data_IF_739093651759
#
_entry.id   IF_739093651759
#
_cell.length_a   1.000
_cell.length_b   1.000
_cell.length_c   1.000
_cell.angle_alpha   90.00
_cell.angle_beta   90.00
_cell.angle_gamma   90.00
#
_symmetry.space_group_name_H-M   'P 1'
#
loop_
_entity.id
_entity.type
_entity.pdbx_description
1 polymer ?
#
# COMPACT_ATOMS: atom_id res chain seq x y z
N UNK A 1 -18.92 9.40 5.28
CA UNK A 1 -16.96 9.24 5.66
C UNK A 1 -16.99 10.72 5.14
N UNK A 2 -15.64 10.98 6.08
CA UNK A 2 -14.89 12.66 5.90
C UNK A 2 -14.22 11.99 4.55
N UNK A 3 -13.80 12.70 3.26
CA UNK A 3 -13.20 12.61 2.46
C UNK A 3 -11.73 12.94 3.14
N UNK A 4 -10.98 13.36 3.77
CA UNK A 4 -9.50 13.69 4.25
C UNK A 4 -9.58 12.06 4.73
N UNK A 5 -10.27 11.27 6.12
CA UNK A 5 -10.23 10.41 6.01
C UNK A 5 -10.09 8.99 5.84
N UNK A 6 -10.76 9.40 5.01
CA UNK A 6 -11.31 8.14 3.70
C UNK A 6 -9.63 8.09 2.74
N UNK A 7 -9.31 8.70 2.53
CA UNK A 7 -7.90 9.23 1.65
C UNK A 7 -7.03 8.85 2.65
N UNK A 8 -6.63 9.51 4.00
CA UNK A 8 -5.44 9.18 4.39
C UNK A 8 -5.28 7.35 5.07
N UNK A 9 -6.43 6.91 5.20
CA UNK A 9 -6.61 5.26 5.35
C UNK A 9 -6.06 4.82 4.55
N UNK A 10 -6.76 4.69 3.21
CA UNK A 10 -6.58 3.99 1.75
C UNK A 10 -5.32 4.45 1.45
N UNK A 11 -5.02 5.41 1.15
CA UNK A 11 -3.76 5.87 0.86
C UNK A 11 -2.33 5.30 1.27
N UNK A 12 -2.44 5.47 3.01
CA UNK A 12 -1.25 4.95 3.96
C UNK A 12 -1.23 3.26 3.69
N UNK A 13 -2.48 2.73 3.02
CA UNK A 13 -2.78 1.19 3.56
C UNK A 13 -1.89 0.73 2.19
N UNK A 14 -3.00 1.36 0.79
CA UNK A 14 -2.03 0.96 0.02
C UNK A 14 -0.43 1.23 -0.64
N UNK A 15 -0.02 2.79 0.28
CA UNK A 15 1.72 2.92 -0.10
C UNK A 15 1.94 1.87 0.83
N UNK A 16 1.56 0.84 2.13
CA UNK A 16 2.41 0.04 2.42
C UNK A 16 2.58 -1.07 1.43
N UNK A 17 1.24 -1.66 1.43
CA UNK A 17 1.68 -3.29 0.84
C UNK A 17 2.13 -2.75 -0.48
N UNK A 18 2.38 -1.37 -1.27
CA UNK A 18 3.06 -1.29 -2.53
C UNK A 18 4.28 -1.26 -2.00
N UNK A 19 4.54 -1.17 -1.31
CA UNK A 19 6.44 -0.65 -0.63
C UNK A 19 6.85 -2.02 0.05
N UNK A 20 6.08 -2.79 0.71
CA UNK A 20 6.17 -4.11 1.11
C UNK A 20 7.12 -5.33 0.42
N UNK A 21 5.87 -4.94 -1.11
CA UNK A 21 5.95 -6.23 -1.54
C UNK A 21 7.07 -6.10 -2.59
N UNK A 22 7.46 -4.18 -3.03
CA UNK A 22 8.64 -3.72 -3.40
C UNK A 22 10.09 -4.12 -2.60
N UNK A 23 9.68 -4.13 -1.43
CA UNK A 23 10.88 -4.91 -0.45
C UNK A 23 11.51 -6.32 -0.38
N UNK A 24 10.37 -7.32 -0.56
CA UNK A 24 10.18 -8.26 -0.60
C UNK A 24 10.84 -8.97 -1.74
N UNK A 25 10.44 -8.45 -3.00
CA UNK A 25 10.91 -8.25 -4.39
C UNK A 25 12.51 -7.99 -4.35
N UNK A 26 12.84 -7.10 -3.80
CA UNK A 26 14.35 -6.67 -4.10
C UNK A 26 15.41 -7.57 -2.94
N UNK A 27 14.87 -8.65 -2.10
CA UNK A 27 15.77 -9.92 -1.89
C UNK A 27 15.77 -10.77 -2.50
N UNK A 28 17.63 -10.91 -1.93
CA UNK A 28 18.50 -11.48 -2.97
C UNK A 28 17.53 -13.05 -2.75
N UNK A 29 17.66 -14.37 -3.61
CA UNK A 29 16.88 -15.49 -3.50
C UNK A 29 17.20 -16.25 -2.05
N UNK A 30 18.64 -15.93 -2.08
CA UNK A 30 18.28 -16.79 -0.55
C UNK A 30 18.11 -16.02 0.31
N UNK A 31 17.73 -14.81 0.86
CA UNK A 31 17.29 -14.35 1.51
C UNK A 31 15.44 -14.38 1.66
N UNK A 32 15.42 -14.68 0.34
CA UNK A 32 13.26 -14.81 -0.15
C UNK A 32 12.56 -15.72 1.30
N UNK A 33 11.41 -15.13 1.81
CA UNK A 33 11.30 -16.06 2.51
C UNK A 33 10.48 -17.61 1.68
N UNK A 34 10.61 -18.45 2.41
CA UNK A 34 9.75 -19.86 2.17
C UNK A 34 8.25 -19.53 0.92
N UNK A 35 7.36 -18.83 0.78
CA UNK A 35 6.77 -18.94 0.29
C UNK A 35 6.96 -18.19 -1.09
N UNK A 36 7.31 -16.73 -1.16
CA UNK A 36 8.18 -16.55 -2.58
C UNK A 36 9.53 -17.18 -3.39
N UNK A 37 10.05 -18.31 -2.42
CA UNK A 37 10.58 -19.39 -3.58
C UNK A 37 9.70 -20.08 -4.42
N UNK A 38 8.22 -20.37 -4.29
CA UNK A 38 7.77 -21.29 -5.38
C UNK A 38 7.10 -19.71 -6.49
N UNK A 39 7.79 -20.21 -7.49
CA UNK A 39 7.08 -19.06 -8.76
C UNK A 39 5.51 -18.13 -8.46
N UNK A 40 4.41 -19.55 -7.66
CA UNK A 40 3.69 -18.47 -8.09
C UNK A 40 3.35 -17.55 -6.35
N UNK A 41 4.42 -17.88 -5.54
CA UNK A 41 4.30 -17.18 -4.20
C UNK A 41 4.97 -15.71 -5.01
N UNK A 42 5.82 -15.79 -5.43
CA UNK A 42 6.79 -14.82 -6.13
C UNK A 42 5.37 -13.75 -6.97
N UNK A 43 4.98 -14.33 -8.02
CA UNK A 43 4.11 -13.70 -8.67
C UNK A 43 2.75 -12.87 -7.61
N UNK A 44 2.23 -13.64 -6.65
CA UNK A 44 1.25 -13.45 -5.47
C UNK A 44 1.86 -12.14 -4.96
N UNK A 45 2.97 -11.84 -4.60
CA UNK A 45 3.49 -10.76 -3.80
C UNK A 45 3.86 -9.40 -5.03
N UNK A 46 4.18 -9.71 -6.13
CA UNK A 46 4.26 -8.60 -7.14
C UNK A 46 2.78 -8.33 -7.16
N UNK A 47 1.84 -9.36 -8.02
CA UNK A 47 0.95 -9.02 -7.91
C UNK A 47 -0.59 -7.81 -6.89
N UNK A 48 0.25 -8.29 -5.46
CA UNK A 48 -0.41 -7.60 -4.11
C UNK A 48 0.33 -6.32 -4.15
N UNK A 49 1.79 -5.90 -5.15
CA UNK A 49 2.51 -4.68 -4.49
C UNK A 49 1.56 -3.60 -5.88
N UNK A 50 1.35 -4.64 -7.12
CA UNK A 50 0.24 -4.19 -8.42
C UNK A 50 -0.99 -3.60 -7.67
N UNK A 51 -1.46 -4.24 -7.28
CA UNK A 51 -2.86 -3.85 -6.65
C UNK A 51 -2.54 -2.74 -5.54
N UNK A 52 -1.87 -2.75 -4.21
CA UNK A 52 -1.50 -1.61 -3.62
C UNK A 52 -1.27 -0.38 -4.32
N UNK A 53 -0.18 -0.46 -5.85
CA UNK A 53 -0.06 0.83 -6.34
C UNK A 53 -0.91 1.20 -7.18
N UNK A 54 -2.45 0.53 -7.86
CA UNK A 54 -3.45 0.91 -8.49
C UNK A 54 -4.38 1.38 -7.43
N UNK A 55 -4.13 0.47 -6.09
CA UNK A 55 -5.78 1.37 -5.40
C UNK A 55 -4.52 3.14 -4.96
N UNK A 56 -3.67 3.38 -4.68
CA UNK A 56 -2.83 4.17 -4.35
C UNK A 56 -2.95 5.35 -5.33
N UNK A 57 -2.77 5.22 -6.30
CA UNK A 57 -3.41 5.93 -7.87
C UNK A 57 -5.13 6.22 -7.49
N UNK A 58 -5.64 5.36 -7.28
CA UNK A 58 -7.25 5.70 -7.20
C UNK A 58 -7.40 6.38 -6.13
N UNK A 59 -6.76 6.21 -4.80
CA UNK A 59 -6.66 7.04 -3.15
C UNK A 59 -6.17 8.57 -4.08
N UNK A 60 -5.22 8.81 -4.40
CA UNK A 60 -4.96 9.79 -5.30
C UNK A 60 -5.69 10.78 -6.38
N UNK A 61 -6.62 10.23 -6.78
CA UNK A 61 -7.12 10.59 -7.64
C UNK A 61 -8.42 10.97 -7.05
N UNK A 62 -8.78 10.30 -6.26
CA UNK A 62 -10.18 10.42 -5.01
C UNK A 62 -9.72 11.74 -4.28
N UNK A 63 -8.67 11.92 -3.93
CA UNK A 63 -7.57 13.03 -2.29
C UNK A 63 -8.03 14.38 -3.44
N UNK A 64 -7.23 14.02 -4.77
CA UNK A 64 -7.40 15.05 -5.34
C UNK A 64 -8.56 15.95 -5.96
N UNK A 65 -9.65 15.14 -6.06
CA UNK A 65 -10.79 15.51 -6.83
C UNK A 65 -11.68 16.20 -5.31
N UNK A 66 -11.28 15.68 -4.23
CA UNK A 66 -12.08 15.97 -2.99
C UNK A 66 -11.67 17.19 -1.89
N UNK A 67 -10.22 17.26 -1.96
CA UNK A 67 -9.27 17.42 -1.13
C UNK A 67 -8.52 19.36 -1.54
N UNK A 68 -8.08 19.82 -1.23
CA UNK A 68 -6.93 20.41 -1.73
C UNK A 68 -5.52 20.16 -2.26
N UNK A 69 -5.02 20.10 -3.43
CA UNK A 69 -3.98 19.52 -3.99
C UNK A 69 -2.83 19.16 -3.36
N UNK A 70 -2.41 20.09 -2.24
CA UNK A 70 -1.17 20.13 -2.01
C UNK A 70 -1.62 18.74 -0.61
N UNK A 71 -2.88 18.21 -0.06
CA UNK A 71 -2.69 17.06 1.01
C UNK A 71 -2.52 16.27 0.32
N UNK A 72 -2.71 15.80 -0.93
CA UNK A 72 -2.52 14.11 -1.67
C UNK A 72 -0.99 14.63 -1.70
N UNK A 73 -1.04 15.79 -2.41
CA UNK A 73 0.67 15.69 -2.64
C UNK A 73 1.75 15.56 -1.68
N UNK A 74 1.61 16.25 -0.32
CA UNK A 74 2.20 16.20 0.49
C UNK A 74 2.26 14.97 1.04
N UNK A 75 1.01 13.96 1.19
CA UNK A 75 1.41 12.52 1.36
C UNK A 75 1.86 11.60 1.06
N UNK A 76 1.73 11.51 -0.30
CA UNK A 76 2.21 10.67 -1.10
C UNK A 76 4.00 10.35 -1.11
N UNK A 77 4.05 12.26 -0.90
CA UNK A 77 5.67 12.04 -0.95
C UNK A 77 6.48 11.97 0.55
N UNK A 78 5.67 12.39 1.42
CA UNK A 78 6.13 12.76 2.52
C UNK A 78 5.55 11.65 3.67
N UNK A 79 4.12 11.55 4.06
CA UNK A 79 3.50 11.49 4.86
C UNK A 79 3.94 9.47 5.02
N UNK A 80 3.11 9.22 4.10
CA UNK A 80 3.00 7.71 3.42
C UNK A 80 3.94 7.34 3.39
N UNK A 81 4.99 7.38 2.74
CA UNK A 81 6.42 6.73 2.97
C UNK A 81 7.09 6.89 4.38
N UNK A 82 7.32 7.99 5.47
CA UNK A 82 7.72 7.82 6.32
C UNK A 82 6.98 7.06 7.38
N UNK A 83 5.50 7.16 7.28
CA UNK A 83 4.75 5.68 8.37
C UNK A 83 4.93 4.76 7.74
N UNK A 84 4.58 4.47 6.91
CA UNK A 84 4.95 2.76 6.26
C UNK A 84 6.32 2.35 6.46
N UNK A 85 7.46 3.23 6.32
CA UNK A 85 8.89 2.92 6.13
C UNK A 85 9.17 2.88 7.34
N UNK A 86 8.79 3.84 8.25
CA UNK A 86 9.89 4.55 9.44
C UNK A 86 8.64 3.52 10.81
N UNK A 87 7.55 3.45 10.74
CA UNK A 87 6.71 2.70 11.90
C UNK A 87 6.41 1.13 11.37
N UNK A 88 5.85 1.17 10.63
CA UNK A 88 5.31 0.11 9.73
C UNK A 88 6.30 -1.36 9.29
N UNK A 89 6.56 -0.76 8.26
CA UNK A 89 7.83 -2.55 8.27
C UNK A 89 8.74 -2.31 8.96
N UNK A 90 9.13 -1.36 10.11
CA UNK A 90 9.93 -1.25 11.36
C UNK A 90 9.36 -2.70 12.51
N UNK A 91 7.91 -2.25 12.05
CA UNK A 91 7.07 -3.09 13.62
C UNK A 91 6.83 -4.16 13.06
N UNK A 92 6.33 -4.55 11.93
CA UNK A 92 5.82 -5.79 11.64
C UNK A 92 6.64 -6.62 10.45
N UNK A 93 7.92 -5.62 10.14
CA UNK A 93 8.42 -6.55 9.07
C UNK A 93 7.67 -6.85 7.32
N UNK A 94 8.38 -6.67 6.74
CA UNK A 94 8.07 -6.65 5.01
C UNK A 94 6.83 -7.57 4.88
N UNK A 95 7.01 -8.83 5.56
CA UNK A 95 6.20 -10.17 5.04
C UNK A 95 4.99 -9.96 5.83
N UNK A 96 4.85 -9.76 7.20
CA UNK A 96 3.58 -9.33 8.37
C UNK A 96 2.72 -8.02 7.36
N UNK A 97 3.76 -7.57 7.34
CA UNK A 97 2.88 -5.94 7.03
C UNK A 97 2.30 -6.21 5.34
N UNK A 98 3.01 -6.72 4.16
CA UNK A 98 2.41 -6.98 3.33
C UNK A 98 0.81 -8.30 3.14
N UNK A 99 0.89 -9.44 4.56
CA UNK A 99 0.03 -9.98 4.45
C UNK A 99 -1.58 -9.06 5.52
N UNK A 100 -0.76 -8.26 5.92
CA UNK A 100 -2.04 -7.62 6.58
C UNK A 100 -2.93 -5.99 6.14
N UNK A 101 -1.94 -5.98 5.09
CA UNK A 101 -1.96 -4.42 3.81
C UNK A 101 -3.12 -4.63 3.00
N UNK A 102 -2.48 -5.93 2.64
CA UNK A 102 -3.39 -6.77 1.34
C UNK A 102 -5.02 -6.53 1.51
N UNK A 103 -5.57 -7.15 2.42
CA UNK A 103 -6.78 -7.16 2.32
C UNK A 103 -7.34 -5.95 2.80
N UNK A 104 -6.48 -5.09 3.72
CA UNK A 104 -7.21 -3.68 3.80
C UNK A 104 -6.93 -2.68 2.51
N UNK A 105 -6.42 -3.22 1.41
CA UNK A 105 -6.01 -2.65 0.55
C UNK A 105 -7.02 -3.36 -0.81
N UNK A 106 -8.12 -4.30 -0.45
CA UNK A 106 -9.13 -5.02 -0.93
C UNK A 106 -10.10 -3.96 -0.90
N UNK A 107 -10.31 -3.94 0.81
CA UNK A 107 -11.50 -2.63 1.55
C UNK A 107 -11.19 -1.66 1.21
N UNK A 108 -10.12 -0.93 0.90
CA UNK A 108 -9.77 0.38 0.41
C UNK A 108 -10.24 0.30 -1.06
N UNK A 109 -10.38 -0.33 -1.56
CA UNK A 109 -10.81 -0.50 -2.90
C UNK A 109 -12.39 -0.53 -3.17
N UNK A 110 -13.02 -1.03 -2.44
CA UNK A 110 -14.50 -1.17 -2.32
C UNK A 110 -14.98 0.18 -2.01
N UNK A 111 -14.23 0.66 -0.47
CA UNK A 111 -14.52 2.00 0.06
C UNK A 111 -14.35 3.63 -0.92
N UNK A 112 -13.48 3.03 -1.80
CA UNK A 112 -12.98 4.12 -2.58
C UNK A 112 -14.45 4.43 -3.54
N UNK A 113 -14.50 3.07 -4.09
CA UNK A 113 -15.74 3.16 -5.59
C UNK A 113 -16.74 3.22 -4.58
N UNK A 114 -16.85 3.09 -3.26
CA UNK A 114 -18.70 3.55 -2.79
C UNK A 114 -18.78 4.93 -2.81
N UNK A 115 -17.74 5.59 -2.43
CA UNK A 115 -17.89 7.18 -1.58
C UNK A 115 -17.16 7.84 -2.86
N UNK A 116 -16.86 7.66 -3.85
CA UNK A 116 -16.66 8.15 -5.14
C UNK A 116 -17.06 9.51 -5.72
#
# INVERSE_FOLDING_TARGET
MDPLILFLCTGFVSMSAALSAGQLNKLADADKPAFMQSRNGAVMVIMAGNLGALTLIGALAYGFRLLEWWIPLSSVFLSFPAISLGITQRLLGDRVNLFLMLPLTLVSIGLLYHFW
#
